data_IF_442996233615
#
_entry.id   IF_442996233615
#
_cell.length_a   1.000
_cell.length_b   1.000
_cell.length_c   1.000
_cell.angle_alpha   90.00
_cell.angle_beta   90.00
_cell.angle_gamma   90.00
#
_symmetry.space_group_name_H-M   'P 1'
#
loop_
_entity.id
_entity.type
_entity.pdbx_description
1 polymer ?
#
# COMPACT_ATOMS: atom_id res chain seq x y z
N UNK A 1 6.69 26.07 -20.02
CA UNK A 1 6.35 26.04 -18.47
C UNK A 1 6.40 24.34 -18.42
N UNK A 2 7.66 23.98 -17.52
CA UNK A 2 7.74 22.22 -16.98
C UNK A 2 6.99 22.55 -16.26
N UNK A 3 5.97 21.38 -16.63
CA UNK A 3 4.95 20.77 -15.51
C UNK A 3 5.64 19.99 -14.20
N UNK A 4 5.28 20.83 -13.55
CA UNK A 4 6.30 20.23 -12.13
C UNK A 4 5.51 18.77 -12.10
N UNK A 5 6.32 18.00 -12.43
CA UNK A 5 5.55 16.38 -12.13
C UNK A 5 5.89 15.47 -10.90
N UNK A 6 4.88 15.41 -10.36
CA UNK A 6 5.41 14.93 -8.80
C UNK A 6 5.57 13.29 -9.05
N UNK A 7 6.59 13.40 -8.07
CA UNK A 7 7.38 12.34 -7.80
C UNK A 7 7.65 11.49 -6.81
N UNK A 8 7.07 9.99 -7.04
CA UNK A 8 6.73 8.75 -6.29
C UNK A 8 8.03 8.05 -5.71
N UNK A 9 8.61 8.07 -5.11
CA UNK A 9 9.81 7.46 -4.13
C UNK A 9 9.94 6.42 -3.35
N UNK A 10 10.31 5.32 -2.97
CA UNK A 10 10.62 4.25 -1.75
C UNK A 10 11.14 4.52 -0.95
N UNK A 11 10.85 4.87 0.21
CA UNK A 11 11.99 5.39 1.80
C UNK A 11 12.23 3.90 1.69
N UNK A 12 11.33 2.66 2.32
CA UNK A 12 11.37 2.08 2.71
C UNK A 12 10.26 0.29 1.91
N UNK A 13 10.10 -0.50 3.22
CA UNK A 13 8.97 -1.25 3.02
C UNK A 13 7.43 -1.05 3.10
N UNK A 14 7.34 0.11 3.98
CA UNK A 14 6.29 0.48 4.55
C UNK A 14 5.83 1.57 3.92
N UNK A 15 6.73 2.93 3.31
CA UNK A 15 6.49 4.24 3.16
C UNK A 15 7.12 4.69 1.48
N UNK A 16 6.30 5.44 0.86
CA UNK A 16 6.77 5.72 0.35
C UNK A 16 6.78 7.38 0.15
N UNK A 17 7.52 8.38 -0.46
CA UNK A 17 7.40 9.56 -0.44
C UNK A 17 7.20 10.05 -1.90
N UNK A 18 5.99 11.52 -1.84
CA UNK A 18 5.65 12.17 -2.89
C UNK A 18 6.37 13.37 -2.39
N UNK A 19 7.36 13.90 -3.44
CA UNK A 19 7.98 15.24 -3.82
C UNK A 19 7.70 15.96 -4.86
N UNK A 20 7.97 16.86 -5.06
CA UNK A 20 8.00 17.57 -6.14
C UNK A 20 6.61 17.74 -6.35
N UNK A 21 5.90 18.09 -5.40
CA UNK A 21 4.02 18.61 -5.08
C UNK A 21 4.20 19.85 -4.78
N UNK A 22 3.00 20.46 -5.46
CA UNK A 22 2.50 22.05 -5.35
C UNK A 22 2.25 22.21 -3.93
N UNK A 23 1.70 22.84 -3.00
CA UNK A 23 1.14 23.23 -1.81
C UNK A 23 -0.50 23.19 -1.78
N UNK A 24 -1.64 23.27 -3.43
CA UNK A 24 -2.62 22.78 -3.49
C UNK A 24 -2.86 21.47 -3.47
N UNK A 25 -1.88 20.56 -4.15
CA UNK A 25 -2.06 19.18 -4.19
C UNK A 25 -1.48 18.39 -3.16
N UNK A 26 -0.65 19.01 -2.19
CA UNK A 26 -0.52 18.76 -0.73
C UNK A 26 -2.10 18.81 -0.44
N UNK A 27 -2.20 19.99 -0.11
CA UNK A 27 -3.31 20.11 1.07
C UNK A 27 -4.56 19.00 0.09
N UNK A 28 -4.72 18.68 -1.25
CA UNK A 28 -5.58 17.87 -1.86
C UNK A 28 -5.38 16.27 -1.23
N UNK A 29 -4.25 16.07 -1.69
CA UNK A 29 -3.69 14.69 -0.90
C UNK A 29 -4.21 14.65 0.61
N UNK A 30 -4.24 15.45 1.44
CA UNK A 30 -3.87 15.58 3.12
C UNK A 30 -5.74 15.02 3.10
N UNK A 31 -6.17 15.81 2.48
CA UNK A 31 -8.19 15.84 2.40
C UNK A 31 -8.57 14.24 2.06
N UNK A 32 -7.79 13.98 0.88
CA UNK A 32 -8.29 12.60 0.22
C UNK A 32 -7.89 11.32 0.94
N UNK A 33 -6.83 11.36 1.60
CA UNK A 33 -6.06 10.60 2.66
C UNK A 33 -6.08 10.78 4.01
N UNK A 34 -7.43 11.59 4.40
CA UNK A 34 -8.14 11.83 5.51
C UNK A 34 -9.25 11.26 5.92
N UNK A 35 -9.41 10.43 6.90
CA UNK A 35 -10.96 10.15 7.27
C UNK A 35 -11.33 9.97 8.41
N UNK A 36 -12.67 10.40 8.58
CA UNK A 36 -13.39 10.27 10.31
C UNK A 36 -13.61 8.94 10.47
N UNK A 37 -13.05 8.54 11.73
CA UNK A 37 -13.18 7.32 12.59
C UNK A 37 -14.79 7.29 13.36
N UNK A 38 -15.52 6.13 12.55
CA UNK A 38 -16.70 6.41 13.08
C UNK A 38 -16.98 6.01 14.77
N UNK A 39 -17.29 6.23 15.07
CA UNK A 39 -17.66 6.23 16.87
C UNK A 39 -16.95 6.86 17.56
N UNK A 40 -15.65 7.92 17.08
CA UNK A 40 -14.49 8.53 17.19
C UNK A 40 -14.97 9.59 18.33
N UNK A 41 -16.29 9.85 18.79
CA UNK A 41 -16.80 10.66 19.67
C UNK A 41 -16.86 10.25 20.90
N UNK A 42 -17.02 8.97 20.96
CA UNK A 42 -17.35 8.12 21.91
C UNK A 42 -15.56 7.54 22.68
N UNK A 43 -14.96 7.89 21.81
CA UNK A 43 -13.72 7.26 22.23
C UNK A 43 -12.86 8.36 23.61
N UNK A 44 -12.44 8.02 25.01
CA UNK A 44 -11.91 8.79 25.51
C UNK A 44 -10.95 9.97 25.56
N UNK A 45 -9.65 9.45 23.91
CA UNK A 45 -8.71 10.66 23.79
C UNK A 45 -9.42 11.34 23.04
N UNK A 46 -10.83 11.30 21.84
CA UNK A 46 -11.65 12.50 21.59
C UNK A 46 -12.39 13.03 22.93
N UNK A 47 -12.82 12.72 23.45
CA UNK A 47 -13.88 13.28 24.94
C UNK A 47 -12.60 14.41 25.60
N UNK A 48 -11.35 13.50 25.72
CA UNK A 48 -10.43 14.50 26.34
C UNK A 48 -9.47 15.66 25.30
N UNK A 49 -10.25 15.58 24.19
CA UNK A 49 -9.68 16.66 23.36
C UNK A 49 -7.96 16.44 22.61
N UNK A 50 -7.49 15.23 23.27
CA UNK A 50 -5.91 14.45 22.55
C UNK A 50 -5.75 14.01 21.19
N UNK A 51 -7.86 13.63 20.57
CA UNK A 51 -7.37 13.56 19.33
C UNK A 51 -8.61 13.87 18.49
N UNK A 52 -8.45 14.14 17.16
CA UNK A 52 -9.41 14.93 16.55
C UNK A 52 -10.54 14.09 16.38
N UNK A 53 -10.29 12.35 16.22
CA UNK A 53 -11.32 11.36 15.51
C UNK A 53 -11.19 11.16 14.00
N UNK A 54 -9.85 12.15 13.54
CA UNK A 54 -9.29 11.17 12.22
C UNK A 54 -8.15 10.54 12.27
N UNK A 55 -8.12 9.81 10.75
CA UNK A 55 -6.93 9.04 10.42
C UNK A 55 -6.54 9.63 9.31
N UNK A 56 -5.09 9.80 9.59
CA UNK A 56 -4.36 10.49 8.29
C UNK A 56 -3.10 9.87 7.44
N UNK A 57 -3.46 9.48 6.24
CA UNK A 57 -2.90 8.35 6.13
C UNK A 57 -1.32 8.96 5.54
N UNK A 58 -1.76 10.45 4.69
CA UNK A 58 -0.36 11.13 4.15
C UNK A 58 -0.02 12.09 5.26
N UNK A 59 1.21 12.47 5.42
CA UNK A 59 1.96 13.30 5.80
C UNK A 59 2.46 14.45 4.94
N UNK A 60 1.78 15.72 4.89
CA UNK A 60 2.10 16.84 4.02
C UNK A 60 3.27 17.16 4.19
N UNK A 61 3.90 17.51 5.91
CA UNK A 61 5.32 17.92 6.39
C UNK A 61 6.60 17.50 5.42
N UNK A 62 6.72 15.48 5.74
CA UNK A 62 7.37 14.82 5.22
C UNK A 62 7.30 14.48 3.52
N UNK A 63 6.05 14.33 3.43
CA UNK A 63 5.19 13.40 2.01
C UNK A 63 5.19 11.92 2.22
N UNK A 64 5.21 11.81 3.61
CA UNK A 64 5.18 10.09 3.41
C UNK A 64 3.62 9.84 3.14
N UNK A 65 3.96 8.46 2.53
CA UNK A 65 2.16 7.33 2.26
C UNK A 65 3.00 6.01 2.45
N UNK A 66 1.76 5.52 2.77
CA UNK A 66 1.91 3.81 2.91
C UNK A 66 2.31 3.63 1.23
N UNK A 67 2.95 2.33 1.38
CA UNK A 67 3.45 1.76 0.06
C UNK A 67 2.15 1.25 -0.44
N UNK A 68 1.00 0.29 0.34
CA UNK A 68 -0.22 -0.03 -0.03
C UNK A 68 -0.87 1.01 -0.95
N UNK A 69 -1.37 2.51 -0.47
CA UNK A 69 -1.47 3.05 -1.13
C UNK A 69 -1.58 3.85 -2.47
N UNK A 70 -0.41 2.66 -2.98
CA UNK A 70 0.18 3.45 -4.36
C UNK A 70 -0.91 3.80 -5.06
N UNK A 71 -2.05 2.53 -5.92
CA UNK A 71 -2.78 2.45 -6.71
C UNK A 71 -3.99 3.47 -6.39
N UNK A 72 -4.24 3.89 -5.48
CA UNK A 72 -5.40 5.05 -4.74
C UNK A 72 -4.37 6.31 -4.68
N UNK A 73 -2.79 6.45 -4.77
CA UNK A 73 -2.55 7.57 -5.45
C UNK A 73 -2.17 7.66 -6.74
N UNK A 74 -2.34 6.87 -7.28
CA UNK A 74 -2.52 6.89 -9.51
C UNK A 74 -3.89 7.49 -9.44
N UNK A 75 -4.66 6.54 -9.06
CA UNK A 75 -6.30 6.73 -9.11
C UNK A 75 -6.08 8.79 -9.04
N UNK A 76 -5.84 9.19 -7.78
CA UNK A 76 -5.97 10.25 -7.36
C UNK A 76 -5.42 11.39 -8.19
N UNK A 77 -4.07 10.85 -8.83
CA UNK A 77 -3.40 12.02 -10.27
C UNK A 77 -3.89 11.84 -11.35
N UNK A 78 -4.61 10.82 -11.58
CA UNK A 78 -6.04 10.69 -12.93
C UNK A 78 -6.79 11.48 -13.04
N UNK A 79 -7.65 11.49 -11.89
CA UNK A 79 -8.98 12.22 -11.41
C UNK A 79 -8.40 13.88 -11.37
N UNK A 80 -7.39 14.43 -10.90
CA UNK A 80 -6.87 15.51 -10.91
C UNK A 80 -6.10 16.21 -11.93
N UNK A 81 -5.76 15.35 -13.16
CA UNK A 81 -4.97 15.45 -14.19
C UNK A 81 -3.44 15.60 -13.48
N UNK A 82 -3.00 15.25 -12.82
CA UNK A 82 -1.62 15.25 -12.41
C UNK A 82 -0.72 14.35 -12.53
N UNK A 83 0.55 15.03 -13.60
CA UNK A 83 1.77 14.39 -13.85
C UNK A 83 2.41 13.67 -13.23
N UNK A 84 2.70 12.20 -12.81
CA UNK A 84 3.53 11.95 -11.98
C UNK A 84 4.72 10.71 -12.68
N UNK A 85 5.71 10.62 -11.74
CA UNK A 85 6.34 9.92 -12.04
C UNK A 85 6.77 8.78 -11.38
N UNK A 86 7.21 7.33 -11.37
CA UNK A 86 7.58 6.29 -10.56
C UNK A 86 8.69 6.42 -10.76
N UNK A 87 9.43 6.14 -9.44
CA UNK A 87 11.19 5.70 -9.29
C UNK A 87 11.21 4.44 -9.03
N UNK A 88 12.73 3.84 -9.78
CA UNK A 88 12.72 1.78 -10.09
C UNK A 88 12.40 1.67 -8.04
N UNK A 89 11.92 0.77 -8.15
CA UNK A 89 11.39 -0.01 -6.61
C UNK A 89 10.42 0.44 -6.29
N UNK A 90 9.58 1.33 -6.89
CA UNK A 90 7.81 1.65 -6.17
C UNK A 90 6.77 0.65 -6.70
N UNK A 91 6.91 -0.14 -7.54
CA UNK A 91 6.22 -1.38 -7.95
C UNK A 91 7.54 -2.65 -8.11
N UNK A 92 7.01 -3.44 -7.21
CA UNK A 92 8.10 -4.72 -6.70
C UNK A 92 7.03 -5.70 -7.37
N UNK A 93 7.19 -5.87 -8.94
CA UNK A 93 6.19 -6.98 -9.07
C UNK A 93 7.69 -8.18 -9.54
N UNK A 94 7.55 -9.23 -9.05
CA UNK A 94 8.36 -10.28 -8.62
C UNK A 94 7.40 -11.19 -9.89
N UNK A 95 8.47 -11.32 -11.00
CA UNK A 95 7.82 -12.45 -11.92
C UNK A 95 8.38 -14.24 -11.51
N UNK A 96 7.60 -14.70 -10.31
CA UNK A 96 7.66 -15.68 -10.17
C UNK A 96 6.92 -16.63 -10.96
N UNK A 97 7.56 -18.04 -11.46
CA UNK A 97 6.77 -18.75 -11.89
C UNK A 97 5.86 -20.11 -11.21
N UNK A 98 4.58 -19.83 -11.31
CA UNK A 98 3.45 -20.88 -10.28
C UNK A 98 4.37 -22.22 -9.97
N UNK A 99 5.03 -23.14 -10.86
CA UNK A 99 5.33 -24.32 -10.67
C UNK A 99 6.58 -24.31 -9.62
N UNK A 100 7.37 -23.06 -9.80
CA UNK A 100 8.86 -22.98 -8.70
C UNK A 100 7.92 -22.86 -7.31
N UNK A 101 6.75 -21.95 -7.26
CA UNK A 101 6.15 -21.86 -5.89
C UNK A 101 5.08 -23.44 -5.59
N UNK A 102 5.10 -24.17 -6.38
CA UNK A 102 3.97 -25.63 -6.37
C UNK A 102 5.44 -26.44 -5.68
N UNK A 103 6.24 -26.46 -6.73
CA UNK A 103 7.49 -27.24 -5.97
C UNK A 103 8.20 -26.84 -4.46
N UNK A 104 8.10 -25.76 -4.39
CA UNK A 104 8.59 -25.08 -3.34
C UNK A 104 7.50 -25.85 -1.92
N UNK A 105 6.38 -25.21 -2.14
CA UNK A 105 5.03 -26.40 -1.00
C UNK A 105 5.40 -27.54 -1.17
N UNK A 106 5.14 -27.96 -1.80
CA UNK A 106 5.63 -29.83 -1.72
C UNK A 106 6.85 -29.56 -0.51
N UNK A 107 7.87 -29.10 -1.06
CA UNK A 107 9.39 -29.42 -0.26
C UNK A 107 8.66 -29.36 1.17
N UNK A 108 7.72 -28.48 1.38
CA UNK A 108 7.85 -28.20 2.88
C UNK A 108 7.08 -29.70 3.89
N UNK A 109 6.64 -30.53 2.73
CA UNK A 109 5.83 -31.83 3.51
C UNK A 109 5.05 -31.47 4.94
N UNK A 110 4.26 -30.44 4.37
CA UNK A 110 3.41 -30.21 5.68
C UNK A 110 1.83 -31.00 5.97
N UNK A 111 2.34 -31.31 7.23
CA UNK A 111 1.57 -32.68 8.15
C UNK A 111 0.74 -31.74 8.88
N UNK A 112 -0.33 -32.22 9.10
CA UNK A 112 -1.80 -32.31 10.86
C UNK A 112 -1.94 -33.79 11.14
N UNK A 113 -1.74 -33.22 12.83
CA UNK A 113 -2.00 -34.59 13.39
C UNK A 113 -1.27 -36.05 12.76
N UNK A 114 -0.10 -35.57 12.16
CA UNK A 114 0.66 -36.68 11.60
C UNK A 114 0.21 -37.48 10.18
N UNK A 115 -0.72 -37.07 9.82
CA UNK A 115 -0.95 -37.10 8.47
C UNK A 115 -0.86 -35.92 7.24
N UNK A 116 -0.32 -36.23 6.21
CA UNK A 116 0.57 -35.79 5.10
C UNK A 116 -0.74 -34.83 4.26
N UNK A 117 -0.94 -33.29 4.10
CA UNK A 117 -1.88 -32.42 3.65
C UNK A 117 -1.76 -32.47 2.43
N UNK A 118 -3.00 -33.04 1.71
CA UNK A 118 -2.63 -32.35 -0.02
C UNK A 118 -3.10 -31.04 -0.22
N UNK A 119 -2.08 -30.67 -0.76
CA UNK A 119 -1.75 -28.98 -1.65
C UNK A 119 -3.13 -28.79 -2.34
N UNK A 120 -3.97 -28.05 -2.31
CA UNK A 120 -4.84 -27.18 -3.33
C UNK A 120 -4.71 -26.38 -4.03
N UNK A 121 -5.05 -26.59 -5.47
CA UNK A 121 -4.62 -25.68 -6.42
C UNK A 121 -4.62 -24.05 -5.71
N UNK A 122 -5.86 -23.61 -5.41
CA UNK A 122 -6.08 -22.47 -4.94
C UNK A 122 -5.05 -22.07 -3.84
N UNK A 123 -4.17 -22.92 -3.23
CA UNK A 123 -3.43 -23.03 -2.18
C UNK A 123 -2.30 -22.42 -2.48
N UNK A 124 -2.09 -22.61 -4.23
CA UNK A 124 -0.85 -22.53 -5.03
C UNK A 124 -0.66 -20.88 -5.55
N UNK A 125 -1.81 -20.97 -5.94
CA UNK A 125 -2.72 -20.00 -6.96
C UNK A 125 -2.54 -18.51 -5.39
N UNK A 126 -2.97 -18.95 -4.44
CA UNK A 126 -3.17 -17.61 -3.22
C UNK A 126 -1.36 -17.15 -2.71
N UNK A 127 -0.12 -18.12 -2.60
CA UNK A 127 0.57 -17.65 -2.54
C UNK A 127 1.11 -17.59 -3.78
N UNK A 128 1.25 -17.94 -4.65
CA UNK A 128 2.00 -17.33 -6.28
C UNK A 128 1.51 -15.81 -6.02
N UNK A 129 -0.01 -15.53 -5.92
CA UNK A 129 -0.22 -13.58 -6.10
C UNK A 129 0.33 -13.02 -4.82
N UNK A 130 0.73 -13.19 -3.68
CA UNK A 130 1.01 -13.02 -2.33
C UNK A 130 2.30 -12.71 -2.61
N UNK A 131 3.40 -13.51 -3.34
CA UNK A 131 5.01 -13.55 -3.80
C UNK A 131 4.87 -12.61 -4.77
N UNK A 132 4.02 -12.66 -5.86
CA UNK A 132 4.39 -11.85 -6.94
C UNK A 132 4.11 -10.64 -7.40
N UNK A 133 3.28 -10.22 -6.14
CA UNK A 133 2.41 -8.95 -6.03
C UNK A 133 2.85 -7.63 -4.63
N UNK A 134 4.16 -8.97 -3.97
CA UNK A 134 4.78 -8.62 -2.68
C UNK A 134 3.93 -8.35 -1.39
N UNK A 135 2.33 -7.61 -1.73
CA UNK A 135 1.21 -7.20 -1.05
C UNK A 135 0.16 -7.49 -1.68
N UNK A 136 -0.60 -8.48 -1.35
CA UNK A 136 -1.77 -8.79 -2.08
C UNK A 136 -3.28 -9.86 -0.57
N UNK A 137 -4.02 -8.82 -0.77
CA UNK A 137 -5.38 -9.18 -0.31
C UNK A 137 -6.34 -10.04 -0.86
#
# INVERSE_FOLDING_TARGET
>A
MEHCKMRISKKNEVYLILSNITDSTRQELTEFFTFEVPGAKFMPSFRSRMWDGKIRLFSPGTGEIYVGLLEYIKGFCQRNNIDYILEEGVEDERNVVREVVRNFIKSLKAKSQGKSLKIRDYQIDAVHHGISRNRAL
#
